data_IF_127532725934
#
_entry.id   IF_127532725934
#
_cell.length_a   1.000
_cell.length_b   1.000
_cell.length_c   1.000
_cell.angle_alpha   90.00
_cell.angle_beta   90.00
_cell.angle_gamma   90.00
#
_symmetry.space_group_name_H-M   'P 1'
#
loop_
_entity.id
_entity.type
_entity.pdbx_description
1 polymer ?
#
# COMPACT_ATOMS: atom_id res chain seq x y z
N UNK A 1 -22.81 24.17 -13.75
CA UNK A 1 -22.05 24.75 -12.29
C UNK A 1 -23.13 24.80 -11.13
N UNK A 2 -22.63 23.13 -10.45
CA UNK A 2 -23.18 22.90 -9.66
C UNK A 2 -22.42 21.93 -8.48
N UNK A 3 -21.30 22.02 -8.90
CA UNK A 3 -19.89 20.74 -8.07
C UNK A 3 -19.65 21.83 -6.72
N UNK A 4 -19.45 22.88 -6.66
CA UNK A 4 -19.35 23.64 -5.04
C UNK A 4 -19.72 23.62 -3.83
N UNK A 5 -20.76 22.94 -4.20
CA UNK A 5 -21.86 23.14 -2.58
C UNK A 5 -21.36 21.50 -1.45
N UNK A 6 -21.21 20.73 -2.57
CA UNK A 6 -20.68 19.51 -1.27
C UNK A 6 -19.74 19.54 -0.86
N UNK A 7 -18.13 20.62 -1.24
CA UNK A 7 -16.98 19.93 -0.53
C UNK A 7 -16.93 20.81 1.26
N UNK A 8 -18.28 21.42 1.29
CA UNK A 8 -17.92 22.22 2.89
C UNK A 8 -18.54 21.20 4.04
N UNK A 9 -18.81 20.21 4.11
CA UNK A 9 -19.60 18.53 5.33
C UNK A 9 -18.15 17.98 5.62
N UNK A 10 -16.73 17.97 4.83
CA UNK A 10 -15.57 16.97 5.11
C UNK A 10 -14.48 17.37 5.24
N UNK A 11 -14.90 18.63 6.26
CA UNK A 11 -13.30 19.03 6.89
C UNK A 11 -13.19 18.63 8.03
N UNK A 12 -12.07 17.86 8.22
CA UNK A 12 -11.72 17.13 9.53
C UNK A 12 -12.02 16.37 10.54
N UNK A 13 -12.33 15.51 10.26
CA UNK A 13 -11.51 14.38 11.35
C UNK A 13 -10.62 13.35 11.17
N UNK A 14 -9.45 13.58 12.05
CA UNK A 14 -8.25 12.80 11.90
C UNK A 14 -9.08 11.54 12.31
N UNK A 15 -8.89 10.28 11.69
CA UNK A 15 -9.26 9.05 12.08
C UNK A 15 -8.71 8.35 13.46
N UNK A 16 -9.50 8.19 14.62
CA UNK A 16 -9.38 7.86 15.84
C UNK A 16 -8.12 6.90 16.17
N UNK A 17 -7.24 7.24 17.18
CA UNK A 17 -6.31 6.32 17.64
C UNK A 17 -7.00 4.65 18.23
N UNK A 18 -7.25 3.94 17.86
CA UNK A 18 -7.79 2.82 19.13
C UNK A 18 -6.72 2.15 19.37
N UNK A 19 -6.71 2.16 20.50
CA UNK A 19 -5.60 0.87 21.27
C UNK A 19 -6.11 -0.26 21.96
N UNK A 20 -5.50 -1.21 21.17
CA UNK A 20 -5.98 -2.77 21.81
C UNK A 20 -5.00 -3.94 20.82
N UNK A 21 -3.76 -3.65 21.99
CA UNK A 21 -3.38 -5.43 22.39
C UNK A 21 -2.02 -6.29 21.94
N UNK A 22 -1.21 -6.46 21.61
CA UNK A 22 -0.54 -7.29 22.07
C UNK A 22 0.27 -8.31 21.04
N UNK A 23 1.95 -8.08 20.99
CA UNK A 23 2.41 -9.32 21.02
C UNK A 23 3.10 -9.79 19.44
N UNK A 24 3.74 -9.07 18.61
CA UNK A 24 4.55 -9.18 17.87
C UNK A 24 6.34 -7.72 18.03
N UNK A 25 7.32 -8.46 17.89
CA UNK A 25 8.39 -7.38 18.11
C UNK A 25 8.89 -6.74 16.79
N UNK A 26 7.80 -5.82 16.63
CA UNK A 26 7.91 -4.98 15.58
C UNK A 26 8.63 -3.99 15.86
N UNK A 27 9.56 -3.59 15.39
CA UNK A 27 10.91 -2.28 16.13
C UNK A 27 10.29 -1.16 15.67
N UNK A 28 9.18 -0.54 16.94
CA UNK A 28 8.98 0.97 16.47
C UNK A 28 10.35 1.77 16.45
N UNK A 29 10.14 2.38 14.99
CA UNK A 29 10.92 3.29 14.66
C UNK A 29 9.85 4.42 14.83
N UNK A 30 10.87 5.47 15.57
CA UNK A 30 10.28 6.81 15.53
C UNK A 30 9.77 7.30 14.51
N UNK A 31 8.61 8.11 14.86
CA UNK A 31 7.50 8.42 13.67
C UNK A 31 8.09 9.80 12.46
N UNK A 32 9.53 9.72 13.02
CA UNK A 32 10.40 10.93 11.72
C UNK A 32 11.33 10.05 10.56
N UNK A 33 11.47 8.79 10.38
CA UNK A 33 11.83 8.18 9.48
C UNK A 33 11.48 8.03 8.11
N UNK A 34 11.79 8.19 7.48
CA UNK A 34 11.11 7.53 6.04
C UNK A 34 11.85 6.32 5.76
N UNK A 35 10.81 5.44 5.19
CA UNK A 35 11.37 4.27 5.00
C UNK A 35 12.36 4.28 3.65
N UNK A 36 13.38 3.77 3.85
CA UNK A 36 14.41 3.33 2.72
C UNK A 36 14.28 2.31 1.82
N UNK A 37 14.99 2.40 0.20
CA UNK A 37 14.23 1.43 -0.50
C UNK A 37 15.21 0.59 0.26
N UNK A 38 16.12 0.07 0.42
CA UNK A 38 17.64 -1.16 0.83
C UNK A 38 16.30 -1.41 2.25
N UNK A 39 15.69 -0.90 2.98
CA UNK A 39 14.72 -1.26 4.26
C UNK A 39 13.45 -2.59 3.11
N UNK A 40 13.05 -1.51 2.45
CA UNK A 40 11.65 -2.21 1.91
C UNK A 40 11.98 -3.43 1.06
N UNK A 41 13.02 -3.53 0.89
CA UNK A 41 13.50 -5.27 0.03
C UNK A 41 14.21 -6.12 1.11
N UNK A 42 14.19 -5.85 2.18
CA UNK A 42 14.44 -6.33 3.26
C UNK A 42 12.75 -7.51 4.11
N UNK A 43 12.22 -7.14 3.46
CA UNK A 43 10.29 -7.41 3.60
C UNK A 43 10.01 -8.54 2.30
N UNK A 44 9.91 -9.74 3.47
CA UNK A 44 9.73 -11.41 2.23
C UNK A 44 8.73 -11.21 1.35
N UNK A 45 7.64 -10.25 1.75
CA UNK A 45 6.34 -10.05 0.79
C UNK A 45 6.82 -9.14 -0.42
N UNK A 46 8.07 -8.11 -0.41
CA UNK A 46 8.70 -7.18 -1.18
C UNK A 46 9.86 -8.11 -2.45
N UNK A 47 10.20 -8.78 -1.41
CA UNK A 47 11.04 -10.04 -2.24
C UNK A 47 10.50 -11.06 -3.16
N UNK A 48 9.58 -11.52 -2.47
CA UNK A 48 8.28 -12.54 -3.36
C UNK A 48 7.93 -11.60 -4.15
N UNK A 49 7.33 -10.81 -4.17
CA UNK A 49 7.01 -9.70 -5.03
C UNK A 49 7.63 -9.72 -6.42
N UNK A 50 8.91 -9.14 -6.07
CA UNK A 50 9.97 -8.68 -6.75
C UNK A 50 10.70 -9.77 -7.46
N UNK A 51 10.38 -11.13 -7.06
CA UNK A 51 10.72 -12.25 -7.82
C UNK A 51 9.37 -12.53 -9.63
N UNK A 52 8.51 -11.78 -8.87
CA UNK A 52 7.41 -12.06 -10.10
C UNK A 52 7.17 -10.89 -11.34
N UNK A 53 8.14 -9.24 -11.24
CA UNK A 53 8.66 -8.85 -12.02
C UNK A 53 9.79 -8.72 -12.69
N UNK A 54 9.83 -7.94 -13.55
CA UNK A 54 11.11 -8.35 -14.64
C UNK A 54 12.13 -7.43 -14.07
N UNK A 55 13.13 -7.87 -14.38
CA UNK A 55 14.65 -7.04 -13.80
C UNK A 55 14.74 -5.35 -14.43
N UNK A 56 13.89 -4.92 -15.38
CA UNK A 56 13.95 -3.64 -15.76
C UNK A 56 12.98 -2.88 -15.19
N UNK A 57 11.58 -3.82 -14.25
CA UNK A 57 10.79 -2.57 -13.90
C UNK A 57 11.01 -3.33 -12.00
N UNK A 58 11.77 -3.82 -11.77
CA UNK A 58 11.88 -3.87 -9.75
C UNK A 58 12.20 -2.48 -9.67
N UNK A 59 13.36 -1.61 -10.22
CA UNK A 59 13.39 -0.34 -9.85
C UNK A 59 12.36 0.51 -9.60
N UNK A 60 11.37 0.78 -10.60
CA UNK A 60 10.11 1.51 -10.78
C UNK A 60 9.38 0.74 -9.70
N UNK A 61 8.95 -0.29 -9.81
CA UNK A 61 8.19 -0.82 -8.65
C UNK A 61 8.73 -0.67 -7.09
N UNK A 62 9.88 -0.75 -6.47
CA UNK A 62 10.59 0.00 -5.27
C UNK A 62 9.92 1.46 -5.51
N UNK A 63 10.32 2.02 -6.25
CA UNK A 63 10.40 3.46 -6.04
C UNK A 63 9.38 3.71 -5.45
N UNK A 64 7.92 3.39 -6.47
CA UNK A 64 6.61 3.86 -6.11
C UNK A 64 6.24 3.11 -4.81
N UNK A 65 6.51 1.74 -4.44
CA UNK A 65 6.40 1.11 -3.12
C UNK A 65 6.86 2.04 -2.00
N UNK A 66 8.54 2.59 -1.85
CA UNK A 66 8.62 3.40 -1.22
C UNK A 66 7.77 4.66 -0.86
N UNK A 67 7.49 5.70 -2.10
CA UNK A 67 6.45 6.76 -1.89
C UNK A 67 5.49 6.38 -1.61
N UNK A 68 4.65 5.53 -1.79
CA UNK A 68 3.39 4.97 -1.19
C UNK A 68 3.65 4.67 0.07
N UNK A 69 4.59 3.70 0.13
CA UNK A 69 4.74 3.73 2.11
C UNK A 69 5.06 4.94 2.88
N UNK A 70 6.04 5.71 2.54
CA UNK A 70 5.89 7.19 2.97
C UNK A 70 5.50 7.86 3.47
N UNK A 71 4.20 8.04 2.27
CA UNK A 71 3.40 9.06 1.96
C UNK A 71 1.92 8.41 3.40
N UNK A 72 1.87 7.31 3.43
CA UNK A 72 0.41 6.44 4.33
C UNK A 72 1.72 6.10 5.40
N UNK A 73 2.75 6.71 6.12
CA UNK A 73 3.24 6.06 7.08
C UNK A 73 3.41 4.31 7.45
N UNK A 74 3.15 3.24 6.21
CA UNK A 74 2.73 1.87 6.59
C UNK A 74 3.90 1.43 6.43
N UNK A 75 4.17 0.05 6.75
CA UNK A 75 4.98 -1.03 5.83
C UNK A 75 4.63 -1.96 5.38
N UNK A 76 5.26 -2.38 4.00
CA UNK A 76 4.40 -3.37 3.32
C UNK A 76 3.56 -4.48 3.87
N UNK A 77 4.07 -4.99 5.26
CA UNK A 77 3.78 -5.60 5.52
C UNK A 77 2.03 -5.64 6.28
N UNK A 78 2.05 -4.60 6.92
CA UNK A 78 0.63 -3.63 6.92
C UNK A 78 0.02 -3.71 6.25
N UNK A 79 0.58 -3.12 4.93
CA UNK A 79 -0.46 -3.30 3.87
C UNK A 79 -1.13 -4.05 3.14
N UNK A 80 -0.25 -5.72 3.66
CA UNK A 80 -0.74 -6.85 3.52
C UNK A 80 -2.17 -7.13 4.54
N UNK A 81 -1.41 -6.90 5.30
CA UNK A 81 -2.41 -7.24 6.32
C UNK A 81 -4.24 -6.36 6.42
N UNK A 82 -3.87 -4.91 5.94
CA UNK A 82 -5.10 -4.69 5.86
C UNK A 82 -5.89 -4.78 4.35
N UNK A 83 -5.17 -5.36 3.76
CA UNK A 83 -5.82 -6.27 2.60
C UNK A 83 -6.67 -7.27 2.99
N UNK A 84 -6.16 -8.06 3.90
CA UNK A 84 -6.51 -9.33 4.40
C UNK A 84 -7.74 -9.48 5.27
N UNK A 85 -7.33 -9.06 5.96
CA UNK A 85 -8.84 -8.47 7.22
C UNK A 85 -10.37 -7.89 5.95
N UNK A 86 -9.79 -7.31 5.04
CA UNK A 86 -11.00 -6.42 3.86
C UNK A 86 -11.31 -8.07 3.78
N UNK A 87 -10.77 -8.98 3.17
CA UNK A 87 -11.38 -10.35 2.66
C UNK A 87 -12.75 -11.05 3.38
N UNK A 88 -12.43 -10.69 4.85
CA UNK A 88 -12.74 -11.60 5.49
C UNK A 88 -14.05 -10.52 5.71
N UNK A 89 -13.97 -9.59 5.54
CA UNK A 89 -15.24 -8.39 5.67
C UNK A 89 -17.01 -8.65 4.61
N UNK A 90 -17.71 -9.45 5.47
CA UNK A 90 -18.53 -9.75 4.43
C UNK A 90 -19.71 -8.48 3.73
N UNK A 91 -19.82 -7.69 4.28
CA UNK A 91 -20.49 -6.57 3.43
C UNK A 91 -19.19 -5.62 2.39
N UNK A 92 -19.64 -5.71 1.01
CA UNK A 92 -18.83 -5.09 -0.03
C UNK A 92 -18.69 -3.71 0.14
N UNK A 93 -19.54 -2.87 0.81
CA UNK A 93 -19.53 -1.39 0.93
C UNK A 93 -18.27 -1.35 2.24
N UNK A 94 -18.00 -1.95 3.08
CA UNK A 94 -17.11 -1.93 3.99
C UNK A 94 -15.54 -2.29 3.47
N UNK A 95 -15.50 -3.22 2.43
CA UNK A 95 -14.18 -3.52 1.93
C UNK A 95 -13.95 -2.59 0.98
N UNK A 96 -13.62 -1.22 1.40
CA UNK A 96 -13.39 0.02 0.45
C UNK A 96 -12.16 0.08 1.14
N UNK A 97 -12.09 0.10 2.03
CA UNK A 97 -10.38 0.78 3.25
C UNK A 97 -8.76 0.92 2.23
N UNK A 98 -8.52 -0.57 1.77
CA UNK A 98 -7.37 -0.49 1.05
C UNK A 98 -7.50 -0.08 -0.37
N UNK A 99 -9.06 0.12 -0.99
CA UNK A 99 -9.16 0.81 -2.30
C UNK A 99 -9.31 2.12 -1.96
N UNK A 100 -9.67 2.63 -0.71
CA UNK A 100 -9.51 4.10 -0.81
C UNK A 100 -8.02 4.89 -0.90
N UNK A 101 -7.61 4.00 -0.16
CA UNK A 101 -5.69 4.53 0.69
C UNK A 101 -5.14 4.54 -0.92
N UNK A 102 -5.50 4.01 -2.24
CA UNK A 102 -5.08 3.88 -3.14
C UNK A 102 -5.52 5.24 -4.05
N UNK A 103 -6.98 5.29 -3.92
CA UNK A 103 -7.60 6.95 -4.36
C UNK A 103 -6.46 8.00 -3.88
N UNK A 104 -7.00 7.56 -2.51
CA UNK A 104 -6.30 8.97 -1.97
C UNK A 104 -4.59 9.42 -2.33
N UNK A 105 -3.97 8.56 -2.65
CA UNK A 105 -2.59 8.63 -3.53
C UNK A 105 -2.42 9.11 -4.55
N UNK A 106 -3.78 8.34 -4.90
CA UNK A 106 -3.88 9.18 -6.67
C UNK A 106 -3.51 11.04 -6.35
N UNK A 107 -4.77 11.36 -5.30
CA UNK A 107 -5.08 12.43 -5.40
C UNK A 107 -4.06 13.12 -4.96
N UNK A 108 -2.95 12.67 -3.77
CA UNK A 108 -1.69 13.29 -3.49
C UNK A 108 -0.89 13.29 -4.37
N UNK A 109 -0.59 12.70 -5.10
CA UNK A 109 0.30 12.76 -6.65
C UNK A 109 -0.41 13.76 -7.65
N UNK A 110 -1.65 13.79 -7.36
CA UNK A 110 -2.33 14.91 -8.17
C UNK A 110 -2.09 16.26 -7.83
N UNK A 111 -1.99 16.82 -6.57
CA UNK A 111 -1.79 17.76 -5.96
C UNK A 111 -0.32 18.05 -5.53
N UNK A 112 0.64 17.13 -5.86
CA UNK A 112 2.38 17.38 -6.14
C UNK A 112 2.34 17.55 -7.89
N UNK A 113 1.44 17.37 -8.54
CA UNK A 113 1.81 18.12 -10.00
C UNK A 113 2.33 16.99 -10.66
N UNK A 114 2.03 15.67 -10.31
CA UNK A 114 2.57 14.78 -10.95
C UNK A 114 2.23 14.62 -12.35
N UNK A 115 2.65 14.26 -14.04
CA UNK A 115 1.83 14.19 -14.85
C UNK A 115 0.73 12.70 -14.58
N UNK A 116 0.14 13.13 -15.19
CA UNK A 116 -0.90 11.80 -15.49
C UNK A 116 -0.50 10.51 -15.58
N UNK A 117 0.35 10.37 -16.70
CA UNK A 117 0.88 8.99 -17.22
C UNK A 117 1.87 8.50 -15.87
N UNK A 118 2.10 9.63 -15.61
CA UNK A 118 3.16 8.71 -14.15
C UNK A 118 2.09 8.30 -12.87
N UNK A 119 0.89 8.77 -12.51
CA UNK A 119 0.38 9.41 -11.44
C UNK A 119 -0.41 7.34 -11.99
N UNK A 120 -0.96 7.27 -12.98
CA UNK A 120 -1.43 5.99 -13.55
C UNK A 120 -0.31 5.20 -13.91
N UNK A 121 0.88 5.01 -13.82
CA UNK A 121 1.97 4.13 -13.66
C UNK A 121 1.90 3.35 -11.86
N UNK A 122 2.23 4.82 -11.29
CA UNK A 122 2.66 4.05 -10.17
C UNK A 122 1.17 3.61 -9.73
N UNK A 123 0.15 4.13 -9.62
CA UNK A 123 -1.08 3.52 -9.12
C UNK A 123 -1.46 1.68 -9.87
N UNK A 124 -0.77 1.40 -10.49
CA UNK A 124 -0.64 -0.01 -11.37
C UNK A 124 0.47 -0.74 -11.05
N UNK A 125 1.12 0.14 -10.56
CA UNK A 125 2.59 -0.52 -10.14
C UNK A 125 2.03 -0.92 -8.48
N UNK A 126 1.51 -0.45 -7.87
CA UNK A 126 0.77 -0.66 -6.15
C UNK A 126 -0.30 -1.68 -6.21
N UNK A 127 -0.95 -1.52 -7.54
CA UNK A 127 -2.55 -2.71 -7.45
C UNK A 127 -1.07 -4.35 -7.69
N UNK A 128 -0.25 -4.16 -8.77
CA UNK A 128 0.71 -5.22 -8.53
C UNK A 128 1.14 -5.64 -7.36
N UNK A 129 1.43 -5.31 -5.94
CA UNK A 129 1.62 -5.44 -5.03
C UNK A 129 1.00 -6.26 -4.16
N UNK A 130 -0.52 -5.64 -4.40
CA UNK A 130 -1.64 -6.69 -3.73
C UNK A 130 -2.00 -8.01 -4.62
N UNK A 131 -1.94 -7.63 -5.88
CA UNK A 131 -3.02 -8.92 -6.47
C UNK A 131 -1.71 -10.10 -6.51
N UNK A 132 -0.12 -9.91 -6.45
CA UNK A 132 0.37 -10.57 -6.64
C UNK A 132 1.04 -11.46 -5.30
N UNK A 133 1.25 -10.88 -3.99
CA UNK A 133 1.91 -11.27 -3.16
C UNK A 133 0.59 -11.85 -2.48
N UNK A 134 -1.32 -11.87 -2.89
CA UNK A 134 -2.19 -12.54 -2.74
C UNK A 134 -2.25 -13.97 -2.95
N UNK A 135 -1.44 -14.44 -4.30
CA UNK A 135 -1.36 -15.44 -4.89
C UNK A 135 -0.20 -16.50 -4.20
N UNK A 136 0.51 -16.17 -4.29
CA UNK A 136 2.18 -17.01 -3.26
C UNK A 136 1.56 -17.08 -1.92
N UNK A 137 1.56 -16.39 -1.06
CA UNK A 137 1.26 -16.61 0.35
C UNK A 137 -0.16 -17.33 0.71
N UNK A 138 -1.40 -18.05 -0.69
CA UNK A 138 -2.06 -19.24 -0.41
C UNK A 138 -1.48 -20.31 -1.14
N UNK A 139 -0.15 -20.10 -1.17
CA UNK A 139 0.37 -21.94 -1.44
C UNK A 139 1.71 -22.36 -0.34
N UNK A 140 1.19 -22.61 0.75
CA UNK A 140 1.90 -23.23 1.59
C UNK A 140 2.72 -24.55 0.85
N UNK A 141 3.84 -24.00 -0.46
CA UNK A 141 4.81 -24.82 -0.77
C UNK A 141 5.78 -24.13 -1.19
N UNK A 142 6.48 -23.87 -1.67
CA UNK A 142 7.58 -23.54 -2.73
C UNK A 142 8.11 -24.52 -3.22
N UNK A 143 7.46 -24.90 -4.99
CA UNK A 143 8.02 -26.21 -5.66
C UNK A 143 9.73 -25.80 -6.12
N UNK A 144 10.07 -25.98 -5.19
CA UNK A 144 11.88 -26.07 -5.78
C UNK A 144 11.65 -26.17 -7.25
N UNK A 145 12.40 -25.33 -8.25
CA UNK A 145 13.28 -25.66 -9.22
C UNK A 145 14.57 -25.93 -8.84
N UNK A 146 14.84 -26.84 -8.92
CA UNK A 146 16.25 -27.02 -9.36
C UNK A 146 16.43 -27.23 -10.74
#
# INVERSE_FOLDING_TARGET
MEYDKIRKKYSMETPPKDNSSKNKKVKLKNQDEDFTKEELKEYEEVQTWLRTVSKSTKSSYLNTLHKFCNWCEKDPHELIMMRDEEKDIDDPNKRNRTKNLILDFREYLEKENYAPSSINTMESENQGLRFKVAKTTRLGNPLRFT
#
